data_IF_038328284082
#
_entry.id   IF_038328284082
#
_cell.length_a   1.000
_cell.length_b   1.000
_cell.length_c   1.000
_cell.angle_alpha   90.00
_cell.angle_beta   90.00
_cell.angle_gamma   90.00
#
_symmetry.space_group_name_H-M   'P 1'
#
loop_
_entity.id
_entity.type
_entity.pdbx_description
1 polymer ?
#
# COMPACT_ATOMS: atom_id res chain seq x y z
N UNK A 1 -6.76 7.36 -6.01
CA UNK A 1 -6.67 6.35 -4.80
C UNK A 1 -7.70 6.12 -4.15
N UNK A 2 -8.23 5.20 -3.90
CA UNK A 2 -9.24 4.76 -3.39
C UNK A 2 -9.18 3.60 -2.16
N UNK A 3 -10.25 3.60 -1.25
CA UNK A 3 -10.18 3.78 0.07
C UNK A 3 -10.73 1.89 0.28
N UNK A 4 -10.20 1.29 1.41
CA UNK A 4 -9.94 0.23 1.22
C UNK A 4 -10.47 -0.40 2.47
N UNK A 5 -11.81 -1.32 1.84
CA UNK A 5 -12.17 -2.08 2.89
C UNK A 5 -12.20 -3.30 3.49
N UNK A 6 -11.32 -3.94 4.69
CA UNK A 6 -10.59 -5.53 4.94
C UNK A 6 -11.82 -5.93 4.79
N UNK A 7 -11.17 -7.49 4.71
CA UNK A 7 -11.76 -8.17 4.54
C UNK A 7 -11.01 -9.42 6.10
N UNK A 8 -11.64 -10.07 7.21
CA UNK A 8 -11.40 -10.56 7.89
C UNK A 8 -9.95 -11.05 7.98
N UNK A 9 -9.34 -10.84 9.30
CA UNK A 9 -7.55 -10.93 9.09
C UNK A 9 -7.91 -12.81 8.54
N UNK A 10 -6.36 -13.46 7.96
CA UNK A 10 -6.53 -14.93 7.94
C UNK A 10 -6.44 -15.57 9.04
N UNK A 11 -7.27 -16.89 9.04
CA UNK A 11 -7.47 -17.48 10.92
C UNK A 11 -5.50 -18.34 11.02
N UNK A 12 -4.93 -18.47 9.74
CA UNK A 12 -3.49 -18.72 9.97
C UNK A 12 -2.37 -17.62 10.43
N UNK A 13 -3.09 -16.29 10.78
CA UNK A 13 -2.29 -15.41 11.33
C UNK A 13 -2.85 -15.28 12.61
N UNK A 14 -4.19 -15.53 13.15
CA UNK A 14 -4.54 -15.24 14.20
C UNK A 14 -3.81 -16.45 15.03
N UNK A 15 -3.80 -17.60 14.56
CA UNK A 15 -3.25 -18.93 15.40
C UNK A 15 -1.87 -18.74 15.22
N UNK A 16 -1.02 -18.14 14.54
CA UNK A 16 0.63 -18.06 14.34
C UNK A 16 0.41 -16.64 15.67
N UNK A 17 0.02 -15.64 16.02
CA UNK A 17 0.03 -14.72 16.86
C UNK A 17 0.14 -15.06 18.29
N UNK A 18 -0.50 -16.33 18.62
CA UNK A 18 -0.87 -17.14 19.29
C UNK A 18 0.64 -17.81 19.79
N UNK A 19 1.15 -18.37 19.09
CA UNK A 19 2.88 -18.79 19.42
C UNK A 19 3.75 -18.13 19.98
N UNK A 20 4.43 -18.56 20.97
CA UNK A 20 5.69 -18.37 21.93
C UNK A 20 6.59 -17.47 20.91
N UNK A 21 7.19 -16.55 20.80
CA UNK A 21 7.67 -15.82 20.38
C UNK A 21 7.67 -15.45 18.58
N UNK A 22 5.96 -15.40 18.58
CA UNK A 22 5.42 -15.29 16.83
C UNK A 22 6.17 -13.70 16.56
N UNK A 23 6.95 -13.50 15.21
CA UNK A 23 7.19 -12.52 14.88
C UNK A 23 7.38 -12.49 13.30
N UNK A 24 7.14 -11.71 12.52
CA UNK A 24 6.97 -11.22 11.20
C UNK A 24 8.40 -11.86 10.38
N UNK A 25 8.26 -12.79 9.23
CA UNK A 25 8.98 -13.58 8.59
C UNK A 25 9.70 -14.36 9.50
N UNK A 26 9.37 -14.77 11.10
CA UNK A 26 9.90 -15.53 11.84
C UNK A 26 9.56 -17.48 11.48
N UNK A 27 9.98 -18.31 12.45
CA UNK A 27 9.96 -19.55 11.90
C UNK A 27 8.66 -19.80 12.00
N UNK A 28 7.94 -20.57 10.75
CA UNK A 28 7.03 -21.05 10.15
C UNK A 28 5.95 -19.77 9.57
N UNK A 29 6.94 -18.69 9.33
CA UNK A 29 5.65 -17.60 8.93
C UNK A 29 6.18 -17.91 7.34
N UNK A 30 6.58 -18.05 6.80
CA UNK A 30 6.09 -18.28 5.04
C UNK A 30 4.66 -18.90 4.83
N UNK A 31 3.86 -19.41 4.82
CA UNK A 31 2.87 -19.97 5.00
C UNK A 31 1.92 -19.07 5.00
N UNK A 32 1.99 -18.45 6.54
CA UNK A 32 0.93 -17.54 7.77
C UNK A 32 1.32 -16.03 6.54
N UNK A 33 2.38 -15.76 5.89
CA UNK A 33 2.63 -14.04 4.94
C UNK A 33 1.78 -14.38 3.57
N UNK A 34 2.03 -15.57 2.83
CA UNK A 34 1.26 -15.85 1.37
C UNK A 34 -0.08 -15.72 1.73
N UNK A 35 -1.03 -16.36 3.05
CA UNK A 35 -2.64 -16.21 3.49
C UNK A 35 -2.90 -14.59 3.87
N UNK A 36 -1.55 -14.07 4.42
CA UNK A 36 -2.41 -12.82 4.34
C UNK A 36 -2.25 -11.91 3.01
N UNK A 37 -1.01 -12.25 1.92
CA UNK A 37 -1.17 -11.62 0.92
C UNK A 37 -2.29 -12.06 -0.10
N UNK A 38 -2.51 -13.15 0.21
CA UNK A 38 -3.75 -13.54 -1.02
C UNK A 38 -5.08 -12.52 -0.33
N UNK A 39 -5.09 -12.60 1.19
CA UNK A 39 -6.51 -12.38 1.39
C UNK A 39 -6.23 -10.47 1.28
N UNK A 40 -4.89 -9.88 1.77
CA UNK A 40 -4.92 -8.53 1.24
C UNK A 40 -5.20 -7.72 -0.14
N UNK A 41 -4.95 -9.10 -1.15
CA UNK A 41 -5.43 -9.21 -2.47
C UNK A 41 -6.73 -8.75 -3.05
N UNK A 42 -7.04 -9.65 -2.68
CA UNK A 42 -8.42 -9.75 -2.56
C UNK A 42 -9.47 -8.32 -1.67
N UNK A 43 -9.05 -8.18 -0.37
CA UNK A 43 -9.90 -6.96 0.01
C UNK A 43 -9.43 -5.55 -0.88
N UNK A 44 -8.73 -5.46 -1.73
CA UNK A 44 -7.84 -4.24 -2.20
C UNK A 44 -7.89 -4.66 -3.91
N UNK A 45 -9.23 -5.48 -4.21
CA UNK A 45 -9.38 -5.73 -5.56
C UNK A 45 -7.75 -5.84 -6.54
N UNK A 46 -6.90 -6.48 -6.31
CA UNK A 46 -5.85 -6.95 -7.01
C UNK A 46 -5.41 -5.36 -7.75
N UNK A 47 -5.18 -4.59 -6.79
CA UNK A 47 -4.79 -3.22 -6.89
C UNK A 47 -3.73 -2.61 -5.46
N UNK A 48 -2.61 -1.66 -5.86
CA UNK A 48 -1.66 -1.55 -5.08
C UNK A 48 -2.33 -0.10 -4.34
N UNK A 49 -2.17 -0.59 -2.89
CA UNK A 49 -2.71 0.48 -1.78
C UNK A 49 -2.58 1.91 -1.94
N UNK A 50 -1.01 2.29 -2.82
CA UNK A 50 -0.78 3.46 -3.05
C UNK A 50 -0.89 4.00 -4.50
N UNK A 51 -0.69 3.19 -5.57
CA UNK A 51 -0.22 4.28 -6.42
C UNK A 51 -1.74 3.43 -7.41
N UNK A 52 -2.36 2.32 -7.26
CA UNK A 52 -3.48 1.59 -7.82
C UNK A 52 -3.12 1.10 -9.15
N UNK A 53 -1.77 0.24 -9.48
CA UNK A 53 -1.70 -0.05 -10.28
C UNK A 53 -1.96 -1.57 -10.17
N UNK A 54 -2.62 -2.21 -10.97
CA UNK A 54 -2.68 -3.79 -10.84
C UNK A 54 -1.31 -4.45 -10.19
N UNK A 55 -1.93 -5.24 -9.14
CA UNK A 55 -0.55 -6.60 -8.92
C UNK A 55 -1.63 -7.42 -9.17
N UNK A 56 -0.82 -8.98 -8.89
CA UNK A 56 -0.65 -10.00 -8.62
C UNK A 56 -0.70 -10.90 -7.54
N UNK A 57 -0.52 -11.75 -7.04
CA UNK A 57 -0.32 -12.58 -6.38
C UNK A 57 0.81 -13.54 -6.74
N UNK A 58 2.00 -12.58 -6.77
CA UNK A 58 3.21 -12.91 -6.96
C UNK A 58 4.99 -12.57 -5.80
N UNK A 59 5.67 -13.25 -5.28
CA UNK A 59 5.84 -12.65 -4.21
C UNK A 59 7.19 -11.31 -4.25
N UNK A 60 7.60 -11.89 -5.92
CA UNK A 60 8.67 -10.49 -6.30
C UNK A 60 8.30 -9.44 -7.21
N UNK A 61 6.92 -9.15 -7.41
CA UNK A 61 6.28 -8.05 -7.77
C UNK A 61 5.49 -7.05 -6.36
N UNK A 62 4.78 -8.37 -5.83
CA UNK A 62 3.75 -7.52 -4.81
C UNK A 62 4.44 -8.07 -3.39
N UNK A 63 4.35 -6.82 -2.47
CA UNK A 63 5.16 -7.23 -0.88
C UNK A 63 3.54 -6.81 -0.04
N UNK A 64 4.01 -7.49 0.90
CA UNK A 64 3.25 -7.37 2.11
C UNK A 64 3.74 -6.08 2.85
N UNK A 65 3.26 -4.54 2.55
CA UNK A 65 3.77 -3.77 3.16
C UNK A 65 3.47 -2.89 4.63
N UNK A 66 3.86 -2.69 6.03
CA UNK A 66 3.50 -2.29 6.94
C UNK A 66 3.13 -0.50 7.11
N UNK A 67 2.01 -0.44 7.05
CA UNK A 67 2.06 1.11 7.10
C UNK A 67 2.90 1.96 8.35
N UNK A 68 2.86 1.52 9.75
CA UNK A 68 4.03 1.68 10.65
C UNK A 68 4.89 1.17 10.37
N UNK A 69 6.22 1.38 10.08
CA UNK A 69 6.90 0.41 9.92
C UNK A 69 7.67 -0.77 10.90
N UNK A 70 8.14 -1.54 10.51
CA UNK A 70 8.76 -2.61 11.68
C UNK A 70 9.39 -2.22 12.46
N UNK A 71 10.56 -1.21 11.82
CA UNK A 71 11.67 -1.05 12.68
C UNK A 71 11.51 -0.24 13.87
N UNK A 72 10.50 0.75 13.38
CA UNK A 72 10.04 1.63 14.27
C UNK A 72 8.70 1.33 15.29
N UNK A 73 7.86 0.35 14.89
CA UNK A 73 6.92 -0.05 15.33
C UNK A 73 6.80 -1.35 15.54
N UNK A 74 7.89 -2.19 16.51
CA UNK A 74 7.97 -3.59 16.25
C UNK A 74 6.82 -4.10 16.75
N UNK A 75 5.64 -3.74 17.60
CA UNK A 75 4.46 -4.54 18.15
C UNK A 75 3.27 -4.26 17.41
N UNK A 76 3.54 -4.05 16.41
CA UNK A 76 2.52 -3.38 14.91
C UNK A 76 2.79 -4.65 13.74
N UNK A 77 3.88 -5.44 14.12
CA UNK A 77 4.72 -6.08 13.19
C UNK A 77 3.66 -7.43 12.57
N UNK A 78 2.79 -8.05 13.59
CA UNK A 78 1.41 -8.77 13.58
C UNK A 78 0.14 -8.46 13.49
N UNK A 79 -0.03 -7.20 13.66
CA UNK A 79 -1.46 -6.27 13.20
C UNK A 79 -1.51 -6.27 12.07
N UNK A 80 -2.90 -6.98 11.23
CA UNK A 80 -3.30 -7.24 9.57
C UNK A 80 -3.80 -5.99 9.44
N UNK A 81 -4.52 -4.89 10.85
CA UNK A 81 -4.51 -3.54 10.17
C UNK A 81 -3.67 -2.51 9.74
N UNK A 82 -2.46 -2.86 10.65
CA UNK A 82 -1.21 -2.27 9.71
C UNK A 82 -0.71 -2.60 8.62
N UNK A 83 -1.43 -3.63 7.84
CA UNK A 83 -0.56 -4.47 6.12
C UNK A 83 -1.61 -3.57 5.38
N UNK A 84 -0.70 -3.77 4.13
CA UNK A 84 -1.24 -3.84 2.81
C UNK A 84 -0.56 -4.48 1.86
N UNK A 85 -0.98 -4.32 0.66
CA UNK A 85 -0.52 -5.34 -0.48
C UNK A 85 0.10 -3.77 -1.15
N UNK A 86 1.44 -3.83 -2.02
CA UNK A 86 1.78 -2.86 -2.51
C UNK A 86 2.31 -3.52 -3.40
N UNK A 87 2.93 -2.52 -4.90
CA UNK A 87 4.18 -2.84 -5.98
C UNK A 87 4.90 -2.38 -5.39
N UNK A 88 6.11 -3.60 -5.71
CA UNK A 88 7.50 -3.16 -4.87
C UNK A 88 8.20 -2.02 -5.63
N UNK A 89 7.58 -1.47 -6.66
CA UNK A 89 8.08 0.21 -7.18
C UNK A 89 9.77 0.10 -7.30
N UNK A 90 10.18 -1.37 -7.56
CA UNK A 90 12.02 -1.50 -8.13
C UNK A 90 11.61 -0.89 -9.52
N UNK A 91 12.10 -0.30 -10.04
CA UNK A 91 12.77 0.36 -11.62
C UNK A 91 14.25 0.86 -10.78
N UNK A 92 15.06 0.70 -11.91
CA UNK A 92 16.36 1.28 -11.63
C UNK A 92 16.23 2.88 -11.68
N UNK A 93 15.85 3.79 -11.88
CA UNK A 93 15.04 4.94 -11.75
C UNK A 93 14.46 5.85 -10.92
N UNK A 94 13.22 5.22 -10.73
CA UNK A 94 11.56 5.55 -10.72
C UNK A 94 11.32 4.89 -9.64
N UNK A 95 11.99 4.78 -8.37
CA UNK A 95 11.37 4.21 -6.67
C UNK A 95 10.07 4.96 -6.69
N UNK A 96 9.13 3.86 -6.12
CA UNK A 96 7.67 4.73 -5.78
C UNK A 96 7.30 3.17 -4.76
N UNK A 97 6.14 3.93 -3.91
CA UNK A 97 5.44 3.20 -3.09
C UNK A 97 6.41 2.67 -1.83
N UNK A 98 6.29 1.34 -1.37
CA UNK A 98 7.30 0.48 -0.45
C UNK A 98 8.58 0.83 -0.40
N UNK A 99 9.20 0.94 -2.24
CA UNK A 99 10.90 1.17 -2.42
C UNK A 99 11.25 2.35 -2.08
N UNK A 100 9.88 3.80 -1.99
CA UNK A 100 10.38 4.74 -1.93
C UNK A 100 9.59 5.26 -0.43
N UNK A 101 9.18 4.70 0.05
CA UNK A 101 8.78 4.87 1.37
C UNK A 101 9.77 4.49 2.37
N UNK A 102 10.44 2.97 2.35
CA UNK A 102 11.19 2.92 3.14
C UNK A 102 10.75 3.03 5.20
N UNK A 103 11.21 3.02 5.52
CA UNK A 103 10.79 3.63 6.92
C UNK A 103 10.09 4.74 7.35
N UNK A 104 9.95 5.27 6.76
CA UNK A 104 9.32 6.60 6.91
C UNK A 104 7.45 6.63 7.24
N UNK A 105 7.04 7.10 8.50
CA UNK A 105 5.82 7.55 7.96
C UNK A 105 5.67 8.08 7.35
N UNK A 106 3.96 7.63 7.08
CA UNK A 106 2.78 8.36 6.66
C UNK A 106 1.55 8.54 7.51
N UNK A 107 0.72 10.01 6.96
CA UNK A 107 -0.19 10.74 7.41
C UNK A 107 -1.49 9.57 6.66
N UNK A 108 -0.99 9.55 5.46
CA UNK A 108 -2.56 8.90 4.71
C UNK A 108 -2.37 7.20 4.71
N UNK A 109 -3.66 6.95 4.88
CA UNK A 109 -3.98 5.58 5.50
C UNK A 109 -5.25 4.97 4.58
N UNK A 110 -5.15 4.47 3.44
CA UNK A 110 -5.96 4.14 2.83
C UNK A 110 -7.11 2.97 3.01
N UNK A 111 -7.08 3.13 4.73
CA UNK A 111 -8.02 2.01 5.01
C UNK A 111 -8.36 2.72 6.57
N UNK A 112 -8.75 4.12 6.02
CA UNK A 112 -8.99 4.73 7.27
C UNK A 112 -10.87 5.05 7.17
N UNK A 113 -11.72 4.23 7.54
CA UNK A 113 -12.60 4.12 7.92
C UNK A 113 -13.72 5.74 7.98
N UNK A 114 -12.50 7.01 8.77
CA UNK A 114 -13.23 8.10 9.28
C UNK A 114 -13.34 8.89 7.91
N UNK A 115 -11.90 9.15 7.56
CA UNK A 115 -11.32 10.33 6.28
C UNK A 115 -10.81 9.15 5.30
N UNK A 116 -12.01 9.29 4.44
CA UNK A 116 -11.90 8.14 3.20
C UNK A 116 -10.74 9.10 2.24
N UNK A 117 -10.04 7.99 1.53
CA UNK A 117 -8.87 8.76 0.87
C UNK A 117 -9.60 9.29 -0.36
N UNK A 118 -10.87 8.65 -1.14
CA UNK A 118 -11.13 9.30 -2.19
C UNK A 118 -11.61 10.61 -2.38
N UNK A 119 -12.33 11.30 -0.99
CA UNK A 119 -13.10 12.20 -0.41
C UNK A 119 -12.15 13.36 -0.15
N UNK A 120 -10.76 13.50 -0.21
CA UNK A 120 -9.55 14.47 -0.56
C UNK A 120 -8.25 14.13 -1.81
N UNK A 121 -8.18 12.99 -2.12
CA UNK A 121 -7.43 13.01 -3.20
C UNK A 121 -8.28 13.28 -4.27
N UNK A 122 -7.16 14.10 -5.24
CA UNK A 122 -7.50 14.41 -6.35
C UNK A 122 -6.50 14.08 -7.60
N UNK A 123 -7.16 14.01 -9.10
CA UNK A 123 -6.50 13.73 -10.32
C UNK A 123 -6.51 14.99 -10.66
N UNK A 124 -5.28 15.69 -11.59
CA UNK A 124 -5.04 16.63 -12.59
C UNK A 124 -5.43 15.60 -14.18
N UNK A 125 -5.68 16.54 -15.09
CA UNK A 125 -6.06 15.80 -16.23
C UNK A 125 -4.52 15.45 -17.34
N UNK A 126 -3.52 15.62 -16.58
CA UNK A 126 -1.96 15.09 -17.06
C UNK A 126 -1.29 13.89 -16.23
N UNK A 127 -2.16 13.27 -15.25
CA UNK A 127 -2.23 12.29 -14.08
C UNK A 127 -1.35 12.59 -13.16
N UNK A 128 -1.24 13.74 -12.85
CA UNK A 128 -0.84 14.18 -11.12
C UNK A 128 -1.89 13.71 -10.01
N UNK A 129 -1.54 13.51 -9.00
CA UNK A 129 -2.01 13.14 -7.98
C UNK A 129 -2.15 14.25 -7.28
N UNK A 130 -2.94 14.81 -5.75
CA UNK A 130 -2.37 16.04 -5.41
C UNK A 130 -3.55 16.05 -4.27
N UNK A 131 -3.67 16.44 -3.43
CA UNK A 131 -4.51 17.12 -2.05
C UNK A 131 -4.47 18.82 -1.92
N UNK A 132 -5.70 19.07 -1.60
CA UNK A 132 -5.51 20.46 -1.60
C UNK A 132 -5.47 20.80 -0.03
N UNK A 133 -4.75 21.80 0.62
CA UNK A 133 -4.27 22.38 1.58
C UNK A 133 -3.66 21.09 3.00
N UNK A 134 -3.27 20.44 2.13
CA UNK A 134 -2.40 19.33 3.45
C UNK A 134 -1.34 19.06 2.90
N UNK A 135 -0.72 19.80 3.77
CA UNK A 135 1.11 19.35 3.29
C UNK A 135 1.63 18.34 3.82
N UNK A 136 1.17 17.85 4.89
CA UNK A 136 1.60 16.15 5.26
C UNK A 136 1.12 15.19 4.38
N UNK A 137 -0.05 15.28 4.14
CA UNK A 137 -0.54 14.46 2.95
C UNK A 137 0.39 14.67 1.33
N UNK A 138 0.44 15.86 1.18
CA UNK A 138 1.17 16.15 -0.14
C UNK A 138 2.86 15.70 -0.17
N UNK A 139 3.52 16.04 1.02
CA UNK A 139 4.54 15.16 1.36
C UNK A 139 5.08 13.50 1.04
N UNK A 140 3.77 13.44 1.43
CA UNK A 140 3.48 11.36 1.32
C UNK A 140 3.05 11.39 0.20
N UNK A 141 2.22 11.89 -0.68
CA UNK A 141 1.98 11.50 -2.00
C UNK A 141 3.59 11.93 -3.05
N UNK A 142 4.15 13.03 -2.72
CA UNK A 142 4.86 13.67 -3.62
C UNK A 142 6.33 13.06 -3.13
N UNK A 143 6.81 13.12 -1.95
CA UNK A 143 8.52 12.87 -1.25
C UNK A 143 8.72 11.52 -0.79
N UNK A 144 7.29 11.02 0.04
CA UNK A 144 7.67 9.65 0.44
C UNK A 144 7.28 8.47 -0.26
N UNK A 145 6.27 8.44 -1.20
CA UNK A 145 5.71 7.37 -1.79
C UNK A 145 6.03 7.89 -3.54
N UNK A 146 6.42 8.67 -4.17
CA UNK A 146 6.88 9.26 -4.92
C UNK A 146 5.60 9.10 -6.00
N UNK A 147 4.74 9.43 -5.79
CA UNK A 147 3.54 8.91 -7.04
C UNK A 147 3.17 9.86 -8.11
N UNK A 148 4.05 11.10 -8.09
CA UNK A 148 3.88 11.82 -9.13
C UNK A 148 5.09 11.27 -9.89
N UNK A 149 6.06 10.78 -10.23
CA UNK A 149 7.16 9.96 -11.28
C UNK A 149 6.24 10.15 -12.35
N UNK A 150 7.37 10.18 -13.12
CA UNK A 150 6.57 10.09 -14.94
C UNK A 150 5.95 8.91 -15.34
N UNK A 151 6.41 7.88 -14.84
CA UNK A 151 5.90 6.73 -15.41
C UNK A 151 4.40 6.83 -14.78
N UNK A 152 3.82 6.80 -13.57
CA UNK A 152 2.96 6.68 -12.84
C UNK A 152 1.70 8.02 -13.33
N UNK A 153 2.33 8.95 -13.49
CA UNK A 153 1.43 10.61 -14.50
C UNK A 153 1.54 10.06 -15.30
N UNK A 154 2.35 8.86 -16.50
CA UNK A 154 1.61 9.00 -17.68
C UNK A 154 0.35 7.27 -17.82
N UNK A 155 0.78 7.02 -17.12
CA UNK A 155 -0.59 5.65 -16.79
C UNK A 155 -1.64 6.33 -16.67
N UNK A 156 -1.96 7.33 -15.14
CA UNK A 156 -3.11 7.71 -15.13
C UNK A 156 -3.69 9.21 -16.14
N UNK A 157 -2.73 9.64 -17.22
CA UNK A 157 -2.81 10.42 -18.20
C UNK A 157 -3.60 9.38 -18.92
N UNK A 158 -3.35 8.38 -19.80
CA UNK A 158 -3.42 7.52 -20.55
C UNK A 158 -4.95 6.79 -20.07
N UNK A 159 -4.98 6.60 -18.87
CA UNK A 159 -6.70 6.34 -18.54
C UNK A 159 -7.44 7.44 -18.39
N UNK A 160 -7.26 8.50 -18.23
CA UNK A 160 -8.00 9.68 -18.29
C UNK A 160 -8.49 9.85 -19.83
N UNK A 161 -7.57 9.71 -20.48
CA UNK A 161 -7.45 10.28 -22.15
C UNK A 161 -8.53 8.96 -22.85
N UNK A 162 -8.36 7.69 -22.00
CA UNK A 162 -9.47 6.63 -22.62
C UNK A 162 -10.71 6.54 -22.17
N UNK A 163 -11.29 7.18 -20.76
CA UNK A 163 -12.56 7.70 -20.35
C UNK A 163 -13.06 8.94 -21.52
N UNK A 164 -12.71 9.56 -21.41
CA UNK A 164 -12.99 11.12 -21.91
C UNK A 164 -12.71 11.12 -23.59
N UNK A 165 -12.35 10.26 -24.50
CA UNK A 165 -13.10 9.86 -25.87
C UNK A 165 -14.37 9.93 -26.26
#
# INVERSE_FOLDING_TARGET
MLNITRLPEPPSLIAYRQQPKAEYDGPQFTPVKKDIRTQLLTSQGYLCAYCMERIIDDQFQTKVEHWKCQDNYPEAQLDYTNMFVVWQGKTQNNQHCDSSKGNQDLTINPANSIKKVESFIKYTRIGEIYVDDDDDISKDLNATLNLNNDRLKRNRKAVYDAINT
#
